data_IF_772259040293
#
_entry.id   IF_772259040293
#
_cell.length_a   1.000
_cell.length_b   1.000
_cell.length_c   1.000
_cell.angle_alpha   90.00
_cell.angle_beta   90.00
_cell.angle_gamma   90.00
#
_symmetry.space_group_name_H-M   'P 1'
#
loop_
_entity.id
_entity.type
_entity.pdbx_description
1 polymer ?
#
# COMPACT_ATOMS: atom_id res chain seq x y z
N UNK A 1 62.68 5.89 -13.30
CA UNK A 1 61.38 6.99 -12.73
C UNK A 1 61.12 7.64 -14.09
N UNK A 2 60.38 7.75 -14.35
CA UNK A 2 58.66 7.61 -13.86
C UNK A 2 57.74 7.25 -15.08
N UNK A 3 57.08 5.84 -15.77
CA UNK A 3 55.70 5.94 -16.66
C UNK A 3 55.01 6.73 -15.65
N UNK A 4 54.22 7.66 -15.95
CA UNK A 4 52.77 7.93 -15.45
C UNK A 4 51.46 7.11 -16.14
N UNK A 5 50.81 6.22 -15.92
CA UNK A 5 49.73 5.96 -16.37
C UNK A 5 48.58 6.84 -16.83
N UNK A 6 48.57 6.46 -17.83
CA UNK A 6 46.88 7.38 -18.78
C UNK A 6 46.23 6.34 -18.55
N UNK A 7 45.03 6.68 -17.13
CA UNK A 7 44.21 6.48 -16.67
C UNK A 7 43.01 7.03 -17.29
N UNK A 8 42.30 6.71 -18.29
CA UNK A 8 41.37 7.03 -18.89
C UNK A 8 40.29 7.24 -18.45
N UNK A 9 39.59 7.57 -17.46
CA UNK A 9 37.99 8.03 -17.36
C UNK A 9 37.30 7.85 -18.07
N UNK A 10 37.07 6.48 -18.37
CA UNK A 10 35.16 6.28 -19.53
C UNK A 10 34.30 6.52 -18.18
N UNK A 11 33.83 7.85 -18.15
CA UNK A 11 32.79 8.63 -17.23
C UNK A 11 31.72 7.90 -18.21
N UNK A 12 31.30 7.10 -18.00
CA UNK A 12 29.70 6.39 -18.91
C UNK A 12 29.16 8.01 -18.81
N UNK A 13 28.34 8.72 -19.41
CA UNK A 13 27.25 9.67 -19.01
C UNK A 13 26.00 9.08 -17.86
N UNK A 14 25.93 9.46 -16.70
CA UNK A 14 25.42 9.15 -16.00
C UNK A 14 24.10 10.07 -16.32
N UNK A 15 23.30 8.85 -16.59
CA UNK A 15 21.92 9.25 -17.21
C UNK A 15 21.22 9.98 -16.02
N UNK A 16 20.76 11.12 -16.57
CA UNK A 16 20.27 12.01 -14.86
C UNK A 16 18.92 11.21 -14.98
N UNK A 17 18.54 10.25 -13.91
CA UNK A 17 17.41 10.02 -13.21
C UNK A 17 16.26 10.50 -13.96
N UNK A 18 14.94 9.98 -14.18
CA UNK A 18 13.84 10.78 -14.70
C UNK A 18 13.37 11.55 -13.76
N UNK A 19 12.72 12.70 -13.86
CA UNK A 19 11.75 13.34 -12.72
C UNK A 19 10.62 12.81 -13.28
N UNK A 20 9.63 13.05 -11.98
CA UNK A 20 8.46 12.68 -12.02
C UNK A 20 7.60 14.18 -12.33
N UNK A 21 6.58 14.17 -13.27
CA UNK A 21 5.79 14.71 -13.94
C UNK A 21 5.10 15.78 -12.78
N UNK A 22 4.34 15.45 -11.71
CA UNK A 22 3.99 15.89 -10.94
C UNK A 22 4.76 16.58 -9.63
N UNK A 23 5.87 16.29 -10.03
CA UNK A 23 7.04 16.85 -8.40
C UNK A 23 8.48 17.06 -9.20
N UNK A 24 8.07 17.84 -10.53
CA UNK A 24 9.45 18.17 -11.37
C UNK A 24 10.01 19.37 -10.74
N UNK A 25 9.33 20.06 -10.43
CA UNK A 25 10.30 21.90 -9.89
C UNK A 25 11.38 21.47 -9.12
N UNK A 26 12.64 21.64 -9.67
CA UNK A 26 13.89 21.90 -9.20
C UNK A 26 14.36 23.17 -8.59
N UNK A 27 13.75 24.27 -9.30
CA UNK A 27 13.78 25.71 -9.05
C UNK A 27 13.44 26.49 -7.76
N UNK A 28 13.06 25.46 -6.24
CA UNK A 28 12.69 25.84 -5.32
C UNK A 28 13.84 25.45 -4.21
N UNK A 29 15.09 26.28 -4.03
CA UNK A 29 15.73 26.07 -2.71
C UNK A 29 14.80 25.38 -1.65
N UNK A 30 13.76 25.20 -1.27
CA UNK A 30 13.04 24.58 0.06
C UNK A 30 12.82 22.91 -0.51
N UNK A 31 12.95 22.41 -1.72
CA UNK A 31 12.90 21.44 -1.92
C UNK A 31 14.05 20.41 -1.58
N UNK A 32 13.44 19.37 -0.90
CA UNK A 32 14.70 18.15 -0.84
C UNK A 32 14.67 17.44 -2.35
N UNK A 33 15.66 16.73 -2.76
CA UNK A 33 15.53 15.86 -3.60
C UNK A 33 15.54 14.34 -2.84
N UNK A 34 14.53 13.32 -3.45
CA UNK A 34 14.05 11.82 -3.40
C UNK A 34 14.21 11.13 -4.83
N UNK A 35 15.17 10.20 -4.27
CA UNK A 35 15.12 9.64 -5.54
C UNK A 35 14.70 7.74 -5.46
N UNK A 36 14.00 7.46 -5.73
CA UNK A 36 13.14 6.38 -5.80
C UNK A 36 14.45 5.41 -6.33
N UNK A 37 13.82 3.70 -5.75
CA UNK A 37 14.18 2.65 -6.04
C UNK A 37 14.48 2.27 -7.57
N UNK A 38 13.84 2.82 -8.58
CA UNK A 38 14.03 2.59 -9.90
C UNK A 38 13.97 3.85 -10.73
N UNK A 39 15.11 4.88 -9.86
CA UNK A 39 15.67 5.82 -10.31
C UNK A 39 15.01 6.98 -11.29
N UNK A 40 13.42 7.22 -10.39
CA UNK A 40 12.90 8.12 -10.55
C UNK A 40 12.75 9.24 -9.42
N UNK A 41 13.27 10.77 -9.63
CA UNK A 41 13.45 11.99 -8.95
C UNK A 41 12.39 12.76 -8.76
N UNK A 42 12.17 12.86 -7.44
CA UNK A 42 10.85 13.95 -7.04
C UNK A 42 11.78 14.85 -5.96
N UNK A 43 10.92 16.22 -6.35
CA UNK A 43 11.80 17.29 -5.63
C UNK A 43 10.35 17.37 -4.67
N UNK A 44 10.88 17.57 -3.60
CA UNK A 44 9.38 17.37 -2.97
C UNK A 44 9.43 18.78 -1.23
N UNK A 45 8.28 19.40 -1.39
CA UNK A 45 9.35 20.52 -0.19
C UNK A 45 9.47 19.93 1.19
N UNK A 46 10.56 20.63 1.73
CA UNK A 46 11.08 20.13 3.02
C UNK A 46 10.12 19.73 4.23
N UNK A 47 9.80 20.99 4.25
CA UNK A 47 8.91 21.32 5.33
C UNK A 47 7.34 20.51 5.63
N UNK A 48 7.30 19.82 4.40
CA UNK A 48 5.87 18.75 3.98
C UNK A 48 6.87 17.59 4.89
N UNK A 49 7.87 16.81 4.67
CA UNK A 49 8.26 15.31 5.31
C UNK A 49 8.72 15.91 6.49
N UNK A 50 9.74 17.15 6.88
CA UNK A 50 9.79 17.45 8.35
C UNK A 50 8.51 16.97 9.07
N UNK A 51 7.62 17.86 8.88
CA UNK A 51 6.57 17.86 9.94
C UNK A 51 5.65 16.45 9.66
N UNK A 52 6.20 15.68 9.28
CA UNK A 52 5.46 14.22 9.24
C UNK A 52 5.88 12.94 9.23
N UNK A 53 7.16 13.10 8.85
CA UNK A 53 7.88 11.62 8.17
C UNK A 53 9.39 11.42 8.68
N UNK A 54 9.94 12.87 8.92
CA UNK A 54 11.15 12.30 9.95
C UNK A 54 11.03 13.06 10.84
N UNK A 55 12.11 12.44 11.91
CA UNK A 55 12.34 12.85 13.34
C UNK A 55 12.69 14.76 13.43
N UNK A 56 12.05 15.25 14.20
CA UNK A 56 12.89 16.46 14.30
C UNK A 56 13.87 16.69 15.10
N UNK A 57 14.78 15.84 15.02
CA UNK A 57 15.99 15.23 16.35
C UNK A 57 17.18 15.38 15.50
N UNK A 58 17.62 15.75 14.05
CA UNK A 58 18.49 16.11 13.58
C UNK A 58 18.96 17.69 13.07
N UNK A 59 19.36 18.70 13.96
CA UNK A 59 19.90 20.16 13.72
C UNK A 59 20.70 20.23 12.78
N UNK A 60 20.40 20.59 11.60
CA UNK A 60 21.61 20.96 10.86
C UNK A 60 20.66 21.16 9.29
N UNK A 61 19.87 22.24 9.39
CA UNK A 61 19.02 22.33 8.47
C UNK A 61 19.69 22.52 7.04
N UNK A 62 20.97 23.08 7.32
CA UNK A 62 21.83 22.99 5.99
C UNK A 62 22.28 21.69 5.36
N UNK A 63 23.08 21.00 6.26
CA UNK A 63 22.85 19.25 5.57
C UNK A 63 22.24 18.33 5.44
N UNK A 64 20.85 18.34 5.80
CA UNK A 64 19.49 17.61 4.78
C UNK A 64 19.34 18.69 3.24
N UNK A 65 20.16 19.66 3.19
CA UNK A 65 19.48 20.80 2.24
C UNK A 65 19.81 20.31 1.19
N UNK A 66 20.89 19.07 0.74
CA UNK A 66 22.28 19.67 -0.14
C UNK A 66 22.38 18.05 -0.93
N UNK A 67 22.18 17.29 -0.13
CA UNK A 67 21.68 15.63 -0.52
C UNK A 67 20.66 15.00 -1.00
N UNK A 68 20.44 14.29 -2.19
CA UNK A 68 19.62 13.40 -2.09
C UNK A 68 19.03 12.53 -1.03
N UNK A 69 18.09 12.03 -0.80
CA UNK A 69 17.50 11.16 -0.60
C UNK A 69 17.60 9.54 -1.35
N UNK A 70 18.61 8.42 -1.01
CA UNK A 70 18.37 7.32 -2.09
C UNK A 70 17.46 6.12 -1.15
N UNK A 71 16.30 5.91 -2.17
CA UNK A 71 15.69 4.97 -1.94
C UNK A 71 15.78 3.41 -2.29
N UNK A 72 15.92 2.37 -1.32
CA UNK A 72 16.62 1.24 -1.92
C UNK A 72 15.97 -0.03 -2.06
N UNK A 73 14.96 0.38 -1.23
CA UNK A 73 13.62 -0.85 -1.40
C UNK A 73 12.84 -0.86 -2.19
N UNK A 74 12.95 -2.23 -3.17
CA UNK A 74 12.32 -2.16 -4.47
C UNK A 74 11.15 -2.80 -4.68
N UNK A 75 10.50 -2.97 -3.57
CA UNK A 75 9.05 -2.94 -3.64
C UNK A 75 8.29 -1.76 -3.24
N UNK A 76 9.02 -1.02 -1.90
CA UNK A 76 7.51 0.02 -1.17
C UNK A 76 8.62 1.36 -1.88
N UNK A 77 9.55 0.98 -2.31
CA UNK A 77 10.20 2.68 -2.67
C UNK A 77 10.30 2.55 -4.03
N UNK A 78 9.32 2.57 -4.92
CA UNK A 78 9.12 2.64 -6.48
C UNK A 78 8.63 3.58 -7.01
N UNK A 79 8.54 4.30 -7.75
CA UNK A 79 8.37 5.05 -8.45
C UNK A 79 6.41 5.79 -8.16
N UNK A 80 6.08 4.78 -8.51
CA UNK A 80 4.62 4.83 -8.40
C UNK A 80 4.53 4.62 -6.56
N UNK A 81 4.72 4.16 -5.58
CA UNK A 81 4.56 3.86 -4.24
C UNK A 81 4.97 5.22 -3.69
N UNK A 82 6.10 5.79 -3.92
CA UNK A 82 6.20 7.10 -3.66
C UNK A 82 5.60 8.36 -3.97
N UNK A 83 5.11 8.20 -5.37
CA UNK A 83 4.18 8.82 -5.54
C UNK A 83 2.69 9.20 -5.32
N UNK A 84 2.27 7.95 -5.18
CA UNK A 84 0.75 7.65 -4.58
C UNK A 84 0.71 8.46 -2.68
N UNK A 85 2.47 7.36 -2.06
CA UNK A 85 2.60 8.11 -0.69
C UNK A 85 2.70 9.54 -0.97
N UNK A 86 3.29 10.29 -1.26
CA UNK A 86 2.80 12.29 -1.60
C UNK A 86 1.95 12.83 -1.84
N UNK A 87 0.85 11.67 -2.90
CA UNK A 87 -0.21 12.32 -3.00
C UNK A 87 -1.12 12.46 -1.70
N UNK A 88 -1.37 10.94 -1.22
CA UNK A 88 -1.74 10.81 -0.08
C UNK A 88 -1.72 12.13 0.87
N UNK A 89 -0.45 12.39 1.47
CA UNK A 89 0.60 13.81 2.49
C UNK A 89 0.03 14.46 1.77
N UNK A 90 -0.81 15.35 0.89
CA UNK A 90 -1.14 15.93 0.24
C UNK A 90 -2.37 16.66 0.15
N UNK A 91 -3.00 14.92 -0.08
CA UNK A 91 -4.46 15.55 -0.87
C UNK A 91 -5.17 14.30 0.16
N UNK A 92 -6.40 14.79 0.52
CA UNK A 92 -7.49 13.77 1.13
C UNK A 92 -8.68 12.76 0.29
N UNK A 93 -8.80 13.42 -1.24
CA UNK A 93 -9.55 13.01 -2.23
C UNK A 93 -8.42 11.91 -2.92
N UNK A 94 -9.04 10.76 -2.73
CA UNK A 94 -8.74 9.24 -3.65
C UNK A 94 -8.28 9.76 -5.31
N UNK A 95 -7.17 9.30 -5.81
CA UNK A 95 -6.69 9.44 -7.08
C UNK A 95 -7.45 8.54 -7.67
N UNK A 96 -7.83 8.76 -8.62
CA UNK A 96 -8.90 7.93 -9.84
C UNK A 96 -7.83 7.74 -11.74
N UNK A 97 -7.58 8.40 -11.39
CA UNK A 97 -5.92 8.57 -12.43
C UNK A 97 -4.83 7.57 -12.49
N UNK A 98 -4.50 6.99 -13.64
CA UNK A 98 -3.35 6.48 -13.54
C UNK A 98 -1.90 6.94 -13.15
N UNK A 99 -1.81 7.91 -13.34
CA UNK A 99 -0.55 8.88 -13.03
C UNK A 99 -0.15 8.58 -11.52
N UNK A 100 -1.37 8.39 -10.22
CA UNK A 100 -0.92 8.31 -9.14
C UNK A 100 -1.26 7.27 -8.62
N UNK A 101 -2.08 6.20 -9.33
CA UNK A 101 -2.26 5.32 -9.32
C UNK A 101 -1.47 3.83 -9.49
N UNK A 102 -0.74 4.00 -10.40
CA UNK A 102 0.02 2.96 -11.40
C UNK A 102 -0.77 2.39 -12.21
N UNK A 103 -0.67 1.28 -13.01
CA UNK A 103 -0.82 0.67 -13.69
C UNK A 103 -1.00 -1.09 -12.53
N UNK A 104 -0.80 -1.13 -11.60
CA UNK A 104 -1.18 -2.05 -10.15
C UNK A 104 -1.41 -1.47 -9.38
N UNK A 105 -3.13 -0.81 -9.58
CA UNK A 105 -3.38 -0.20 -7.89
C UNK A 105 -3.36 -0.84 -6.44
N UNK A 106 -3.81 -2.24 -6.57
CA UNK A 106 -3.57 -2.70 -5.42
C UNK A 106 -2.12 -3.16 -4.76
N UNK A 107 -1.05 -3.38 -5.62
CA UNK A 107 0.36 -3.45 -5.32
C UNK A 107 0.73 -1.89 -5.10
N UNK A 108 0.49 -0.69 -5.58
CA UNK A 108 0.90 0.53 -5.35
C UNK A 108 0.46 0.55 -4.15
N UNK A 109 -1.29 0.18 -3.64
CA UNK A 109 -1.82 0.19 -2.40
C UNK A 109 -0.56 -0.10 -1.01
N UNK A 110 -0.22 -1.30 -1.34
CA UNK A 110 0.69 -2.06 -0.25
C UNK A 110 1.55 -1.86 -0.18
N UNK A 111 2.33 -1.49 -1.67
CA UNK A 111 3.63 -0.65 -1.36
C UNK A 111 3.65 0.80 -0.67
N UNK A 112 2.94 1.75 -0.54
CA UNK A 112 2.59 2.99 0.11
C UNK A 112 2.06 2.54 1.72
N UNK A 113 1.17 1.69 1.78
CA UNK A 113 1.03 1.19 3.10
C UNK A 113 2.93 0.39 3.55
N UNK A 114 2.98 -0.17 3.07
CA UNK A 114 4.32 -0.20 3.92
C UNK A 114 5.97 0.39 3.63
N UNK A 115 5.58 1.51 2.68
CA UNK A 115 6.35 3.03 2.59
C UNK A 115 5.85 3.46 3.91
N UNK A 116 5.22 3.62 4.42
CA UNK A 116 4.33 4.57 5.27
C UNK A 116 4.86 4.44 7.08
N UNK A 117 4.85 3.11 7.24
CA UNK A 117 5.37 2.14 7.69
C UNK A 117 6.58 2.36 8.17
N UNK A 118 7.22 1.97 7.10
CA UNK A 118 8.84 1.91 7.18
C UNK A 118 9.39 3.46 7.75
N UNK A 119 8.60 4.81 6.71
CA UNK A 119 8.68 6.66 7.68
C UNK A 119 8.30 6.63 8.73
N UNK A 120 7.13 6.15 9.41
CA UNK A 120 6.15 6.14 10.57
C UNK A 120 5.43 7.60 10.54
N UNK A 121 4.77 7.11 9.14
CA UNK A 121 3.61 8.27 8.40
C UNK A 121 2.16 8.28 9.08
N UNK A 122 1.73 8.42 10.49
CA UNK A 122 0.41 8.28 10.43
C UNK A 122 -0.52 9.24 9.85
N UNK A 123 -0.39 10.10 9.51
CA UNK A 123 -1.33 10.83 8.45
C UNK A 123 -1.30 9.91 7.11
N UNK A 124 -0.29 9.06 6.66
CA UNK A 124 -0.58 9.14 5.11
C UNK A 124 -1.37 7.46 5.44
N UNK A 125 -0.86 6.60 6.82
CA UNK A 125 -1.50 5.75 6.67
C UNK A 125 -3.30 6.07 7.31
N UNK A 126 -3.72 7.08 7.86
CA UNK A 126 -4.94 7.41 7.99
C UNK A 126 -5.76 7.79 6.98
N UNK A 127 -5.14 8.32 5.76
CA UNK A 127 -5.37 9.39 4.86
C UNK A 127 -5.98 7.91 3.66
N UNK A 128 -4.38 6.83 3.65
CA UNK A 128 -5.43 5.42 3.01
C UNK A 128 -6.35 4.68 3.80
N UNK A 129 -6.62 4.51 4.91
CA UNK A 129 -7.58 3.74 5.48
C UNK A 129 -9.05 4.97 5.36
N UNK A 130 -9.10 6.12 5.00
CA UNK A 130 -10.01 6.82 4.53
C UNK A 130 -10.56 6.54 3.19
N UNK A 131 -9.37 6.67 2.15
CA UNK A 131 -9.38 6.06 1.11
C UNK A 131 -10.38 4.34 0.35
N UNK A 132 -9.41 3.42 1.03
CA UNK A 132 -9.75 1.96 1.17
C UNK A 132 -11.24 1.53 1.71
N UNK A 133 -11.74 2.63 2.90
CA UNK A 133 -13.26 2.76 3.87
C UNK A 133 -14.12 3.26 2.52
N UNK A 134 -13.45 4.63 2.28
CA UNK A 134 -14.34 4.95 0.90
C UNK A 134 -14.75 3.79 -0.40
N UNK A 135 -13.85 3.01 -1.23
CA UNK A 135 -13.61 2.33 -1.82
C UNK A 135 -14.56 1.09 -1.52
N UNK A 136 -13.87 0.41 -0.22
CA UNK A 136 -15.36 -0.90 0.05
C UNK A 136 -16.47 -0.64 0.07
N UNK A 137 -17.12 1.37 0.66
CA UNK A 137 -18.38 1.50 0.87
C UNK A 137 -19.13 1.35 -0.38
N UNK A 138 -18.43 1.93 -1.74
CA UNK A 138 -18.76 2.23 -3.34
C UNK A 138 -19.01 0.79 -4.19
N UNK A 139 -18.76 -0.46 -2.82
CA UNK A 139 -19.21 -1.44 -3.55
C UNK A 139 -17.95 -2.31 -4.54
N UNK A 140 -16.99 -2.11 -4.54
CA UNK A 140 -16.06 -2.63 -5.41
C UNK A 140 -16.73 -2.27 -6.98
N UNK A 141 -17.04 -1.60 -7.33
CA UNK A 141 -17.71 -1.30 -8.95
C UNK A 141 -16.58 -0.88 -9.59
N UNK A 142 -14.91 -1.25 -8.77
CA UNK A 142 -13.94 -0.59 -9.66
C UNK A 142 -13.41 -2.20 -10.26
N UNK A 143 -13.21 -2.15 -11.43
CA UNK A 143 -12.43 -3.81 -11.30
C UNK A 143 -11.03 -3.97 -11.40
N UNK A 144 -10.52 -2.62 -10.52
CA UNK A 144 -9.26 -2.96 -10.36
C UNK A 144 -8.96 -4.04 -9.25
N UNK A 145 -10.22 -3.43 -7.76
CA UNK A 145 -9.90 -4.23 -7.02
C UNK A 145 -10.47 -5.53 -6.40
N UNK A 146 -10.56 -6.29 -6.05
CA UNK A 146 -11.33 -7.69 -5.39
C UNK A 146 -11.46 -7.76 -3.48
N UNK A 147 -12.61 -7.87 -3.60
CA UNK A 147 -12.68 -7.38 -2.09
C UNK A 147 -12.18 -8.02 -0.56
N UNK A 148 -11.40 -9.41 -1.19
CA UNK A 148 -10.44 -10.03 -0.60
C UNK A 148 -8.85 -9.00 -0.38
N UNK A 149 -8.88 -8.12 -1.86
CA UNK A 149 -7.56 -7.33 -1.64
C UNK A 149 -7.76 -6.51 -0.67
N UNK A 150 -9.05 -6.13 -0.77
CA UNK A 150 -9.17 -4.63 0.64
C UNK A 150 -8.78 -5.60 1.73
N UNK A 151 -9.06 -6.62 1.85
CA UNK A 151 -9.20 -7.19 3.54
C UNK A 151 -7.79 -7.15 3.86
N UNK A 152 -6.80 -7.85 2.84
CA UNK A 152 -5.44 -7.65 2.73
C UNK A 152 -4.69 -6.60 2.92
N UNK A 153 -4.78 -5.51 2.17
CA UNK A 153 -4.68 -4.00 2.44
C UNK A 153 -4.96 -3.61 3.76
N UNK A 154 -6.07 -3.60 4.22
CA UNK A 154 -6.73 -3.53 5.48
C UNK A 154 -5.67 -4.45 6.91
N UNK A 155 -5.42 -5.52 7.04
CA UNK A 155 -4.63 -6.47 7.37
C UNK A 155 -3.12 -5.31 7.26
N UNK A 156 -2.91 -5.89 5.97
CA UNK A 156 -1.42 -5.11 6.40
C UNK A 156 -1.33 -3.26 6.51
N UNK A 157 -2.13 -3.01 6.63
CA UNK A 157 -2.23 -1.12 7.11
C UNK A 157 -2.85 -1.41 8.41
N UNK A 158 -2.59 -2.57 9.22
CA UNK A 158 -3.40 -2.62 10.91
C UNK A 158 -4.72 -1.58 10.61
N UNK A 159 -5.27 -1.55 9.66
CA UNK A 159 -6.88 -0.83 9.62
C UNK A 159 -7.95 -1.71 9.99
N UNK A 160 -8.36 -2.12 11.49
CA UNK A 160 -9.48 -2.92 11.21
C UNK A 160 -10.77 -3.25 11.01
N UNK A 161 -11.41 -1.69 11.07
CA UNK A 161 -12.26 -0.88 10.01
C UNK A 161 -12.61 -1.30 9.06
N UNK A 162 -11.39 -0.98 8.59
CA UNK A 162 -11.69 -1.26 6.71
C UNK A 162 -11.91 -2.88 6.61
N UNK A 163 -10.80 -3.65 8.01
CA UNK A 163 -11.30 -5.26 7.66
C UNK A 163 -13.15 -5.95 7.94
N UNK A 164 -13.22 -5.00 8.72
CA UNK A 164 -14.59 -5.20 9.16
C UNK A 164 -15.91 -5.12 8.33
N UNK A 165 -15.70 -3.77 7.47
CA UNK A 165 -16.44 -3.33 6.44
C UNK A 165 -16.33 -4.05 4.97
N UNK A 166 -14.89 -4.53 4.88
CA UNK A 166 -15.07 -5.92 3.72
C UNK A 166 -16.13 -6.78 3.75
N UNK A 167 -16.01 -7.71 5.41
CA UNK A 167 -16.86 -8.63 6.07
C UNK A 167 -17.87 -8.27 6.37
N UNK A 168 -18.26 -7.46 5.98
CA UNK A 168 -19.63 -6.73 6.69
C UNK A 168 -20.79 -6.40 4.95
N UNK A 169 -20.32 -6.11 4.02
CA UNK A 169 -20.70 -5.36 3.08
C UNK A 169 -20.20 -6.53 1.54
N UNK A 170 -19.07 -7.47 1.88
CA UNK A 170 -18.90 -8.33 1.00
C UNK A 170 -19.95 -9.53 1.32
N UNK A 171 -20.64 -10.03 -0.19
CA UNK A 171 -21.47 -11.32 0.00
C UNK A 171 -21.18 -11.96 -0.97
N UNK A 172 -19.96 -13.23 -0.82
CA UNK A 172 -19.22 -14.26 -1.46
C UNK A 172 -20.54 -15.16 -2.23
N UNK A 173 -21.38 -14.57 -2.88
CA UNK A 173 -22.79 -15.06 -3.50
C UNK A 173 -22.13 -15.81 -4.59
N UNK A 174 -22.18 -16.89 -5.34
CA UNK A 174 -22.33 -17.67 -6.72
C UNK A 174 -22.05 -16.15 -7.58
N UNK A 175 -20.97 -15.67 -8.01
CA UNK A 175 -21.02 -14.78 -8.90
C UNK A 175 -21.72 -15.56 -10.22
N UNK A 176 -22.68 -14.91 -10.86
CA UNK A 176 -23.02 -15.68 -11.85
C UNK A 176 -21.85 -15.54 -13.30
N UNK A 177 -22.01 -16.49 -13.93
CA UNK A 177 -20.59 -16.58 -15.11
C UNK A 177 -20.04 -15.39 -15.69
N UNK A 178 -20.72 -14.67 -16.12
CA UNK A 178 -20.03 -13.22 -16.17
C UNK A 178 -19.47 -12.26 -15.12
N UNK A 179 -19.78 -12.02 -13.99
CA UNK A 179 -19.10 -11.96 -12.63
C UNK A 179 -18.33 -12.55 -12.46
N UNK A 180 -18.38 -13.81 -12.17
CA UNK A 180 -16.98 -14.56 -12.09
C UNK A 180 -15.80 -14.54 -13.04
N UNK A 181 -16.10 -14.40 -14.70
CA UNK A 181 -15.73 -14.27 -15.82
C UNK A 181 -14.69 -12.68 -15.57
N UNK A 182 -15.10 -11.70 -15.31
CA UNK A 182 -14.34 -10.18 -14.99
C UNK A 182 -13.63 -10.56 -13.91
N UNK A 183 -14.32 -11.33 -12.43
CA UNK A 183 -13.16 -11.57 -11.23
C UNK A 183 -12.00 -12.10 -11.84
N UNK A 184 -11.77 -13.32 -12.90
CA UNK A 184 -10.67 -14.01 -13.46
C UNK A 184 -10.15 -13.08 -13.81
N UNK A 185 -10.60 -11.81 -14.91
CA UNK A 185 -9.86 -11.58 -15.72
C UNK A 185 -8.37 -10.39 -15.07
N UNK A 186 -8.89 -10.21 -13.94
CA UNK A 186 -7.63 -9.13 -13.28
C UNK A 186 -6.56 -10.20 -12.90
N UNK A 187 -5.59 -9.75 -12.56
CA UNK A 187 -4.34 -11.28 -11.99
C UNK A 187 -4.10 -10.52 -10.72
N UNK A 188 -4.86 -11.15 -9.55
CA UNK A 188 -4.94 -10.70 -8.49
C UNK A 188 -3.37 -10.53 -7.72
N UNK A 189 -3.15 -9.27 -7.23
CA UNK A 189 -1.75 -8.96 -6.91
C UNK A 189 -1.29 -10.38 -5.67
N UNK A 190 -1.91 -11.06 -4.59
CA UNK A 190 -1.91 -11.74 -3.68
C UNK A 190 -1.97 -13.12 -4.31
N UNK A 191 -2.28 -13.34 -5.57
CA UNK A 191 -2.83 -14.96 -6.41
C UNK A 191 -3.96 -15.72 -5.56
N UNK A 192 -4.95 -14.89 -5.05
CA UNK A 192 -5.77 -15.29 -4.02
C UNK A 192 -7.03 -15.98 -4.88
N UNK A 193 -6.69 -17.34 -5.35
CA UNK A 193 -7.49 -18.15 -5.48
C UNK A 193 -8.77 -18.21 -4.35
N UNK A 194 -10.07 -17.48 -4.90
CA UNK A 194 -11.22 -18.63 -4.07
C UNK A 194 -12.06 -19.74 -4.53
N UNK A 195 -11.96 -20.74 -3.63
CA UNK A 195 -12.55 -22.17 -4.06
C UNK A 195 -13.87 -21.52 -5.05
N UNK A 196 -14.24 -22.36 -6.49
CA UNK A 196 -15.38 -22.33 -7.17
C UNK A 196 -16.46 -22.62 -6.54
N UNK A 197 -16.62 -23.47 -5.39
CA UNK A 197 -17.69 -24.16 -5.01
C UNK A 197 -18.20 -23.40 -3.59
N UNK A 198 -17.93 -22.25 -3.28
CA UNK A 198 -18.05 -21.79 -2.16
C UNK A 198 -19.97 -21.22 -1.75
N UNK A 199 -20.84 -22.05 -1.16
CA UNK A 199 -21.65 -21.60 -0.71
C UNK A 199 -21.59 -20.74 0.27
N UNK A 200 -21.68 -19.26 0.58
CA UNK A 200 -21.52 -18.59 1.45
C UNK A 200 -20.02 -18.14 2.23
N UNK A 201 -20.28 -18.42 3.53
CA UNK A 201 -19.34 -17.71 4.47
C UNK A 201 -18.12 -18.82 4.36
N UNK A 202 -17.92 -19.19 3.56
CA UNK A 202 -16.39 -20.51 3.07
C UNK A 202 -15.32 -19.26 2.89
N UNK A 203 -15.27 -18.53 1.66
CA UNK A 203 -14.06 -17.21 1.07
C UNK A 203 -13.48 -16.29 2.68
N UNK A 204 -14.62 -16.35 3.89
CA UNK A 204 -13.83 -16.02 4.75
C UNK A 204 -12.90 -16.71 5.48
N UNK A 205 -13.01 -18.46 5.67
CA UNK A 205 -12.11 -19.44 6.04
C UNK A 205 -11.25 -19.54 5.95
N UNK A 206 -10.08 -19.29 7.20
CA UNK A 206 -9.07 -19.05 6.21
C UNK A 206 -7.74 -20.52 6.10
N UNK A 207 -8.36 -21.38 6.65
CA UNK A 207 -8.27 -22.85 6.25
C UNK A 207 -7.72 -22.82 4.43
N UNK A 208 -9.10 -22.31 3.47
CA UNK A 208 -9.36 -22.08 2.30
C UNK A 208 -8.43 -21.35 1.55
N UNK A 209 -7.59 -20.61 2.24
CA UNK A 209 -6.35 -19.93 1.47
C UNK A 209 -5.21 -20.37 1.45
N UNK A 210 -4.41 -20.10 0.19
CA UNK A 210 -3.32 -20.51 0.28
C UNK A 210 -2.65 -19.81 1.77
N UNK A 211 -1.41 -21.16 1.57
CA UNK A 211 -0.70 -20.78 2.83
C UNK A 211 0.17 -19.57 3.15
N UNK A 212 1.20 -18.64 1.56
CA UNK A 212 1.27 -17.42 1.28
C UNK A 212 -0.15 -16.37 2.08
N UNK A 213 -1.26 -16.42 1.84
CA UNK A 213 -2.25 -15.65 2.30
C UNK A 213 -2.11 -15.51 3.98
N UNK A 214 -1.51 -16.37 4.73
CA UNK A 214 -1.63 -16.50 6.05
C UNK A 214 -0.55 -15.20 7.18
N UNK A 215 0.38 -15.83 5.71
CA UNK A 215 1.95 -14.60 6.28
C UNK A 215 1.46 -13.17 6.26
N UNK A 216 0.49 -13.23 5.33
CA UNK A 216 0.23 -12.01 4.54
C UNK A 216 -0.77 -10.56 5.76
N UNK A 217 -1.35 -11.59 5.90
CA UNK A 217 -2.70 -10.68 6.81
C UNK A 217 -2.34 -10.97 8.62
N UNK A 218 -1.24 -11.59 8.60
CA UNK A 218 -1.04 -11.80 9.94
C UNK A 218 -1.62 -12.69 11.22
N UNK A 219 -1.34 -12.94 12.53
CA UNK A 219 -2.16 -13.62 12.84
C UNK A 219 -3.24 -13.47 14.29
N UNK A 220 -2.96 -12.20 14.16
CA UNK A 220 -4.10 -11.21 14.86
C UNK A 220 -5.33 -11.47 13.86
N UNK A 221 -5.43 -10.84 12.49
CA UNK A 221 -6.76 -10.82 12.00
C UNK A 221 -7.00 -12.60 11.21
N UNK A 222 -6.09 -13.53 11.53
CA UNK A 222 -6.12 -14.70 10.92
C UNK A 222 -7.42 -15.79 12.01
N UNK A 223 -6.74 -14.68 13.58
CA UNK A 223 -7.20 -15.59 14.71
C UNK A 223 -8.65 -14.57 14.53
N UNK A 224 -9.14 -13.38 14.21
CA UNK A 224 -9.92 -12.94 14.28
C UNK A 224 -11.79 -13.85 13.21
N UNK A 225 -10.63 -14.10 12.08
CA UNK A 225 -11.45 -14.88 10.89
C UNK A 225 -11.58 -16.04 11.61
N UNK A 226 -11.11 -17.05 11.84
CA UNK A 226 -11.45 -17.96 12.65
C UNK A 226 -12.29 -18.24 14.04
N UNK A 227 -13.18 -16.78 14.48
CA UNK A 227 -14.09 -16.48 15.13
C UNK A 227 -15.60 -16.69 15.05
N UNK A 228 -15.42 -15.84 13.49
CA UNK A 228 -16.45 -15.07 12.49
C UNK A 228 -16.35 -16.10 12.15
N UNK A 229 -16.02 -16.75 10.62
CA UNK A 229 -16.18 -17.12 9.38
C UNK A 229 -17.67 -17.84 9.29
N UNK A 230 -18.15 -18.72 10.62
CA UNK A 230 -19.15 -19.18 10.31
C UNK A 230 -20.61 -18.73 10.68
N UNK A 231 -19.96 -16.94 10.90
CA UNK A 231 -22.05 -16.50 10.97
C UNK A 231 -21.95 -15.95 10.01
N UNK A 232 -23.10 -16.45 10.20
CA UNK A 232 -24.31 -16.06 8.80
C UNK A 232 -24.45 -14.45 8.54
N UNK A 233 -25.01 -13.99 9.56
CA UNK A 233 -25.15 -12.79 9.77
C UNK A 233 -23.88 -11.91 9.49
N UNK A 234 -24.01 -11.02 8.33
CA UNK A 234 -22.56 -9.47 8.06
C UNK A 234 -22.61 -9.29 9.20
N UNK A 235 -23.48 -8.60 9.59
CA UNK A 235 -22.90 -7.73 10.59
C UNK A 235 -22.85 -8.45 11.85
N UNK A 236 -23.67 -9.54 12.39
CA UNK A 236 -22.65 -10.14 13.37
C UNK A 236 -21.29 -10.70 13.22
N UNK A 237 -20.98 -11.35 11.76
CA UNK A 237 -19.97 -11.44 11.69
C UNK A 237 -18.99 -10.31 11.98
N UNK A 238 -19.22 -9.04 11.37
CA UNK A 238 -17.83 -7.97 11.83
C UNK A 238 -18.13 -7.48 13.11
N UNK A 239 -19.09 -7.63 13.96
CA UNK A 239 -18.68 -7.79 15.11
C UNK A 239 -17.76 -8.58 16.14
N UNK A 240 -18.00 -10.20 16.01
CA UNK A 240 -17.37 -11.13 15.94
C UNK A 240 -15.48 -11.42 15.75
N UNK A 241 -15.56 -10.65 14.46
CA UNK A 241 -14.13 -10.37 13.92
C UNK A 241 -13.47 -9.22 14.68
N UNK A 242 -13.96 -8.08 14.98
CA UNK A 242 -13.71 -7.05 15.76
C UNK A 242 -13.57 -7.38 17.51
N UNK A 243 -14.20 -8.55 17.79
CA UNK A 243 -14.18 -9.23 18.79
C UNK A 243 -12.75 -10.07 18.93
N UNK A 244 -12.71 -10.77 18.04
CA UNK A 244 -11.40 -11.62 18.01
C UNK A 244 -10.29 -10.64 18.11
N UNK A 245 -9.85 -9.94 17.17
CA UNK A 245 -8.97 -9.23 17.15
C UNK A 245 -8.63 -8.41 18.15
N UNK A 246 -9.39 -8.00 19.35
CA UNK A 246 -9.29 -7.63 20.94
C UNK A 246 -8.76 -8.14 22.15
N UNK A 247 -9.74 -9.48 21.56
CA UNK A 247 -8.99 -10.69 22.43
C UNK A 247 -7.72 -10.96 22.32
N UNK A 248 -7.28 -11.40 20.93
CA UNK A 248 -6.27 -11.49 20.55
C UNK A 248 -4.74 -10.72 21.04
N UNK A 249 -5.40 -9.51 20.69
CA UNK A 249 -4.03 -8.37 20.89
C UNK A 249 -3.99 -8.12 22.58
N UNK A 250 -4.68 -8.60 23.48
CA UNK A 250 -4.71 -8.43 24.74
C UNK A 250 -3.72 -9.59 25.26
N UNK A 251 -3.59 -10.68 25.07
CA UNK A 251 -2.94 -11.89 25.39
C UNK A 251 -1.42 -12.05 24.98
N UNK A 252 -1.46 -11.11 24.36
CA UNK A 252 0.15 -10.87 23.80
C UNK A 252 0.87 -9.20 24.13
#
# INVERSE_FOLDING_TARGET
>A
MSEADNVSCDSKPLVLPESHSSWSTHQDPWNMTVVSSDRVTFYVPKSLMERHCLPSDNNDPNHLACQPIFLTDAFCETSDSVSFFLFALTNDVFPRDKANLGQKPVKTFHASIELATKWDCPLVLRTLEGWLSRLAFERWDDDHFKPLEFFFLAAKGDMPNVARMVIELWDPVPLGEEQFKRYETVAPHWDLHLPRTTEGCEAWNPANWIHKGWSEVGLDYVFALCQCYREMDRQKRGQLFMKGLIEHSRRY
#
